data_IF_435128552006
#
_entry.id   IF_435128552006
#
_cell.length_a   1.000
_cell.length_b   1.000
_cell.length_c   1.000
_cell.angle_alpha   90.00
_cell.angle_beta   90.00
_cell.angle_gamma   90.00
#
_symmetry.space_group_name_H-M   'P 1'
#
loop_
_entity.id
_entity.type
_entity.pdbx_description
1 polymer ?
#
# COMPACT_ATOMS: atom_id res chain seq x y z
N UNK A 1 -4.59 -29.30 -9.14
CA UNK A 1 -4.51 -27.98 -9.55
C UNK A 1 -4.86 -27.26 -8.64
N UNK A 2 -4.37 -26.82 -7.77
CA UNK A 2 -4.78 -25.56 -6.96
C UNK A 2 -5.69 -25.15 -7.53
N UNK A 3 -7.46 -25.41 -6.55
CA UNK A 3 -8.18 -23.93 -6.73
C UNK A 3 -8.07 -23.04 -6.26
N UNK A 4 -7.32 -21.75 -7.44
CA UNK A 4 -7.68 -20.17 -6.70
C UNK A 4 -8.98 -19.86 -6.22
N UNK A 5 -9.13 -19.66 -4.76
CA UNK A 5 -10.35 -19.40 -3.62
C UNK A 5 -10.54 -18.19 -4.80
N UNK A 6 -11.45 -17.33 -5.67
CA UNK A 6 -11.83 -16.61 -5.20
C UNK A 6 -12.38 -16.02 -4.08
N UNK A 7 -12.17 -15.54 -3.64
CA UNK A 7 -12.61 -14.91 -2.27
C UNK A 7 -12.76 -13.67 -3.00
N UNK A 8 -14.31 -13.78 -2.01
CA UNK A 8 -15.21 -12.39 -2.82
C UNK A 8 -15.26 -10.93 -2.06
N UNK A 9 -13.58 -10.38 -2.56
CA UNK A 9 -13.46 -9.35 -2.11
C UNK A 9 -14.44 -8.57 -2.95
N UNK A 10 -15.12 -7.47 -2.39
CA UNK A 10 -15.69 -6.06 -2.86
C UNK A 10 -14.87 -5.40 -3.72
N UNK A 11 -14.58 -5.06 -5.07
CA UNK A 11 -13.31 -4.72 -5.62
C UNK A 11 -13.04 -3.55 -4.66
N UNK A 12 -12.14 -3.88 -4.04
CA UNK A 12 -11.21 -2.57 -3.43
C UNK A 12 -10.69 -1.84 -4.31
N UNK A 13 -10.45 -0.86 -4.45
CA UNK A 13 -9.76 -0.66 -5.31
C UNK A 13 -8.33 -0.61 -5.01
N UNK A 14 -6.85 -0.94 -5.24
CA UNK A 14 -6.08 -0.98 -4.49
C UNK A 14 -5.48 -0.36 -5.76
N UNK A 15 -4.32 0.47 -4.89
CA UNK A 15 -3.31 1.70 -5.86
C UNK A 15 -2.29 0.69 -6.49
N UNK A 16 -2.25 -0.18 -6.18
CA UNK A 16 -1.01 -1.37 -7.19
C UNK A 16 -1.74 -2.43 -7.50
N UNK A 17 -1.08 -3.40 -8.58
CA UNK A 17 -1.61 -4.79 -8.87
C UNK A 17 -1.15 -6.22 -7.90
N UNK A 18 -2.40 -6.31 -7.39
CA UNK A 18 -2.64 -7.37 -6.39
C UNK A 18 -2.29 -8.65 -6.57
N UNK A 19 -2.18 -9.19 -7.87
CA UNK A 19 -1.57 -10.19 -8.43
C UNK A 19 0.07 -10.99 -7.69
N UNK A 20 0.70 -9.93 -7.87
CA UNK A 20 2.35 -9.63 -7.82
C UNK A 20 2.31 -9.19 -6.08
N UNK A 21 1.40 -8.79 -5.33
CA UNK A 21 1.22 -8.57 -3.69
C UNK A 21 1.05 -10.13 -3.03
N UNK A 22 2.09 -10.17 -1.93
CA UNK A 22 1.84 -10.87 -0.65
C UNK A 22 0.99 -10.43 0.27
N UNK A 23 0.05 -11.06 0.88
CA UNK A 23 -0.85 -10.31 1.96
C UNK A 23 -0.49 -11.09 3.45
N UNK A 24 0.23 -9.71 4.01
CA UNK A 24 1.26 -10.05 5.65
C UNK A 24 0.14 -9.70 6.27
N UNK A 25 0.45 -10.76 7.58
CA UNK A 25 -0.53 -10.74 8.93
C UNK A 25 -0.94 -9.40 9.42
N UNK A 26 -1.23 -9.14 9.95
CA UNK A 26 -1.33 -7.88 11.00
C UNK A 26 -0.61 -7.88 11.67
N UNK A 27 -0.10 -8.64 12.63
CA UNK A 27 0.86 -8.85 13.52
C UNK A 27 2.39 -8.29 12.39
N UNK A 28 2.70 -9.07 11.50
CA UNK A 28 4.07 -8.82 10.78
C UNK A 28 3.97 -7.36 9.98
N UNK A 29 2.65 -6.57 9.41
CA UNK A 29 2.54 -5.85 8.60
C UNK A 29 2.50 -4.32 9.66
N UNK A 30 2.06 -4.75 10.77
CA UNK A 30 2.01 -3.40 11.70
C UNK A 30 3.45 -3.28 12.26
N UNK A 31 4.31 -4.32 12.25
CA UNK A 31 5.53 -4.35 13.01
C UNK A 31 6.84 -3.80 11.92
N UNK A 32 6.31 -4.34 10.17
CA UNK A 32 7.18 -3.65 9.33
C UNK A 32 6.65 -1.97 9.14
N UNK A 33 5.51 -1.95 8.88
CA UNK A 33 5.06 -0.29 8.91
C UNK A 33 5.22 0.68 10.10
N UNK A 34 5.71 0.19 11.53
CA UNK A 34 6.16 1.09 12.50
C UNK A 34 7.74 1.29 12.74
N UNK A 35 8.36 0.49 11.95
CA UNK A 35 9.82 0.58 11.49
C UNK A 35 10.60 1.23 10.48
N UNK A 36 9.38 0.74 9.02
CA UNK A 36 9.88 1.24 7.77
C UNK A 36 9.67 2.91 7.29
N UNK A 37 10.22 3.37 7.06
CA UNK A 37 10.21 4.65 6.85
C UNK A 37 8.93 4.46 5.42
N UNK A 38 7.91 5.82 6.49
CA UNK A 38 6.89 5.87 5.18
C UNK A 38 7.39 6.82 4.11
N UNK A 39 7.20 6.52 2.80
CA UNK A 39 7.83 7.44 1.71
C UNK A 39 5.84 7.96 1.10
N UNK A 40 5.22 7.59 0.99
CA UNK A 40 4.74 8.30 0.12
C UNK A 40 2.74 7.38 1.08
N UNK A 41 1.77 8.92 0.62
CA UNK A 41 0.27 8.64 1.07
C UNK A 41 -0.17 9.11 -0.01
N UNK A 42 -1.23 7.98 -0.25
CA UNK A 42 -2.34 7.90 -1.27
C UNK A 42 -3.27 7.47 -0.77
N UNK A 43 -4.14 8.86 -1.90
CA UNK A 43 -6.22 8.28 -1.12
C UNK A 43 -6.83 8.14 -3.11
N UNK A 44 -7.83 8.00 -2.82
CA UNK A 44 -8.89 7.88 -3.75
C UNK A 44 -10.04 8.27 -3.28
N UNK A 45 -10.44 9.53 -3.58
CA UNK A 45 -11.71 9.95 -2.33
C UNK A 45 -13.35 9.38 -2.86
N UNK A 46 -13.12 8.85 -4.55
CA UNK A 46 -14.23 8.54 -4.97
C UNK A 46 -14.51 7.42 -4.21
N UNK A 47 -13.42 6.73 -3.45
CA UNK A 47 -14.38 5.18 -2.78
C UNK A 47 -13.52 5.58 -1.23
N UNK A 48 -13.20 7.11 -0.80
CA UNK A 48 -12.43 6.98 0.51
C UNK A 48 -11.49 5.71 1.16
N UNK A 49 -10.63 5.04 0.01
CA UNK A 49 -9.35 4.54 0.78
C UNK A 49 -8.12 5.42 1.03
N UNK A 50 -7.49 4.64 1.88
CA UNK A 50 -6.23 5.24 1.86
C UNK A 50 -4.98 4.77 2.08
N UNK A 51 -3.77 4.57 1.34
CA UNK A 51 -2.72 3.96 1.43
C UNK A 51 -1.68 4.69 1.67
N UNK A 52 -0.53 3.89 2.57
CA UNK A 52 0.49 4.34 2.81
C UNK A 52 1.44 3.44 2.41
N UNK A 53 2.92 4.06 1.64
CA UNK A 53 3.61 2.90 1.27
C UNK A 53 5.10 3.58 1.99
N UNK A 54 5.74 2.23 2.45
CA UNK A 54 6.41 1.87 3.13
C UNK A 54 7.94 1.24 2.84
N UNK A 55 8.72 1.59 2.64
CA UNK A 55 9.77 1.49 1.75
C UNK A 55 10.95 0.31 2.55
N UNK A 56 10.71 -0.76 2.61
CA UNK A 56 11.57 -2.04 3.78
C UNK A 56 12.66 -2.08 3.00
N UNK A 57 13.72 -1.07 3.16
CA UNK A 57 15.23 -0.93 2.79
C UNK A 57 15.44 -1.26 1.51
N UNK A 58 14.91 -0.93 0.89
CA UNK A 58 15.23 -1.32 -0.61
C UNK A 58 14.69 -2.97 -1.09
N UNK A 59 14.09 -3.60 -0.31
CA UNK A 59 14.38 -4.80 -0.67
C UNK A 59 12.77 -4.92 -0.95
N UNK A 60 11.96 -4.20 -0.55
CA UNK A 60 10.64 -4.49 -0.99
C UNK A 60 9.71 -3.35 -0.50
N UNK A 61 8.71 -3.12 -0.84
CA UNK A 61 7.22 -1.70 -0.43
C UNK A 61 6.42 -2.69 0.11
N UNK A 62 6.07 -2.15 1.53
CA UNK A 62 4.85 -2.85 2.38
C UNK A 62 3.77 -1.56 1.99
N UNK A 63 2.12 -1.87 1.72
CA UNK A 63 1.69 -0.96 1.29
C UNK A 63 0.56 -1.61 2.22
N UNK A 64 -0.23 -0.27 3.36
CA UNK A 64 -0.91 -0.42 4.29
C UNK A 64 -2.28 0.27 3.48
N UNK A 65 -3.09 -0.59 3.06
CA UNK A 65 -4.46 0.06 3.09
C UNK A 65 -5.46 -0.18 4.00
N UNK A 66 -5.95 1.49 3.87
CA UNK A 66 -7.46 1.69 4.62
C UNK A 66 -8.26 1.72 4.05
N UNK A 67 -9.39 0.44 3.86
CA UNK A 67 -10.51 0.85 3.77
C UNK A 67 -11.56 1.70 4.37
N UNK A 68 -12.89 1.94 3.68
CA UNK A 68 -13.34 3.05 4.06
C UNK A 68 -14.16 3.20 5.65
N UNK A 69 -14.27 1.27 5.60
CA UNK A 69 -15.00 0.74 6.65
C UNK A 69 -13.79 0.89 8.00
N UNK A 70 -12.54 1.53 7.94
CA UNK A 70 -11.76 1.54 8.94
C UNK A 70 -10.49 0.49 8.79
N UNK A 71 -11.01 -1.05 8.39
CA UNK A 71 -10.09 -1.36 7.86
C UNK A 71 -9.05 -1.50 7.48
N UNK A 72 -7.91 -2.00 8.32
CA UNK A 72 -6.26 -2.22 7.25
C UNK A 72 -6.06 -3.15 6.97
N UNK A 73 -5.33 -3.55 6.27
CA UNK A 73 -4.45 -4.23 5.75
C UNK A 73 -2.93 -4.06 4.95
N UNK A 74 -2.37 -5.02 5.16
CA UNK A 74 -0.76 -5.04 4.69
C UNK A 74 -0.69 -6.14 3.89
N UNK A 75 0.41 -5.39 2.72
CA UNK A 75 0.64 -5.85 1.38
C UNK A 75 1.85 -5.76 1.18
N UNK A 76 2.70 -6.80 0.80
CA UNK A 76 3.99 -7.13 0.76
C UNK A 76 4.18 -6.83 -1.36
N UNK A 77 4.91 -5.95 -1.61
CA UNK A 77 5.50 -6.28 -2.96
C UNK A 77 7.09 -6.04 -3.56
N UNK A 78 6.98 -7.61 -3.24
CA UNK A 78 8.32 -7.74 -3.54
C UNK A 78 9.04 -7.33 -5.11
N UNK A 79 10.08 -6.77 -5.29
CA UNK A 79 10.96 -6.23 -6.31
C UNK A 79 10.09 -5.01 -6.64
N UNK A 80 9.39 -4.50 -5.72
CA UNK A 80 8.75 -3.17 -6.39
C UNK A 80 9.95 -2.14 -5.87
N UNK A 81 9.72 -0.75 -6.51
CA UNK A 81 9.95 0.22 -6.05
C UNK A 81 8.93 0.96 -5.69
N UNK A 82 9.22 2.23 -3.95
CA UNK A 82 7.91 2.89 -3.91
C UNK A 82 7.42 3.88 -5.02
N UNK A 83 8.32 4.16 -6.32
CA UNK A 83 8.04 5.41 -7.12
C UNK A 83 7.02 4.75 -7.93
N UNK A 84 7.18 3.48 -8.57
CA UNK A 84 6.18 2.14 -9.25
C UNK A 84 4.37 2.10 -8.51
N UNK A 85 4.79 2.07 -7.30
CA UNK A 85 3.35 1.60 -6.55
C UNK A 85 3.00 3.08 -6.94
N UNK A 86 3.05 4.35 -6.84
CA UNK A 86 2.76 5.67 -7.21
C UNK A 86 1.98 6.24 -8.44
N UNK A 87 3.16 5.58 -8.88
CA UNK A 87 2.88 5.21 -10.65
C UNK A 87 1.41 4.84 -11.00
N UNK A 88 1.51 3.50 -10.74
CA UNK A 88 0.37 2.56 -10.92
C UNK A 88 -0.79 3.53 -9.78
N UNK A 89 -0.44 3.68 -8.79
CA UNK A 89 -1.96 4.23 -8.13
C UNK A 89 -2.67 5.65 -9.24
N UNK A 90 -1.49 6.62 -9.16
CA UNK A 90 -2.06 7.32 -10.28
C UNK A 90 -2.69 7.25 -11.35
N UNK A 91 -2.35 6.46 -11.93
CA UNK A 91 -3.23 5.58 -13.52
C UNK A 91 -4.43 4.92 -12.94
N UNK A 92 -4.18 4.81 -11.90
CA UNK A 92 -5.92 4.05 -11.07
C UNK A 92 -6.45 4.95 -9.86
N UNK A 93 -6.22 6.13 -10.15
CA UNK A 93 -7.27 7.39 -9.73
C UNK A 93 -6.69 7.84 -7.79
N UNK A 94 -5.57 7.27 -7.89
CA UNK A 94 -5.64 7.98 -6.81
C UNK A 94 -4.55 8.55 -6.65
N UNK A 95 -4.74 9.95 -6.15
CA UNK A 95 -3.34 10.55 -5.75
C UNK A 95 -2.84 11.12 -4.26
N UNK A 96 -1.54 11.34 -4.58
CA UNK A 96 -0.90 11.65 -3.40
C UNK A 96 -0.87 12.95 -2.61
N UNK A 97 -1.17 12.56 -1.31
CA UNK A 97 -1.63 13.17 -0.17
C UNK A 97 -0.41 13.92 0.57
N UNK A 98 0.36 13.25 0.44
CA UNK A 98 1.65 13.52 1.09
C UNK A 98 1.17 15.35 0.83
N UNK A 99 1.52 15.62 2.25
CA UNK A 99 2.70 17.05 2.45
C UNK A 99 4.06 16.83 2.14
N UNK A 100 4.92 17.77 1.54
CA UNK A 100 6.23 17.84 1.22
C UNK A 100 6.52 17.24 2.30
N UNK A 101 8.08 16.41 1.99
CA UNK A 101 8.81 16.24 3.93
C UNK A 101 9.38 17.34 3.88
N UNK A 102 8.86 17.55 5.36
CA UNK A 102 9.37 18.56 6.31
C UNK A 102 10.77 18.35 6.23
N UNK A 103 11.59 18.67 5.26
CA UNK A 103 13.33 18.65 5.21
C UNK A 103 13.59 18.01 6.93
N UNK A 104 14.24 16.87 7.00
CA UNK A 104 15.22 16.61 8.03
C UNK A 104 15.83 17.63 8.42
N UNK A 105 15.65 18.70 9.72
CA UNK A 105 16.37 19.94 9.96
C UNK A 105 17.31 18.81 10.70
N UNK A 106 18.72 19.37 10.68
CA UNK A 106 19.51 18.93 11.86
C UNK A 106 20.25 17.72 12.52
#
# INVERSE_FOLDING_TARGET
MASRESVGASHLSLPFDASEANRLSWDLGDEITTRAPRTHTLRADDVRVTARVHDVAGRAVVVLVRTPAGRERHYELPHTEPRDVVATAEARGFRRVDAAPETASA
#
